data_IF_281622847196
#
_entry.id   IF_281622847196
#
_cell.length_a   1.000
_cell.length_b   1.000
_cell.length_c   1.000
_cell.angle_alpha   90.00
_cell.angle_beta   90.00
_cell.angle_gamma   90.00
#
_symmetry.space_group_name_H-M   'P 1'
#
loop_
_entity.id
_entity.type
_entity.pdbx_description
1 polymer ?
#
# COMPACT_ATOMS: atom_id res chain seq x y z
N UNK A 1 -1.76 -31.53 1.16
CA UNK A 1 -1.97 -31.13 -0.38
C UNK A 1 -1.57 -29.68 -0.94
N UNK A 2 -1.12 -28.66 0.35
CA UNK A 2 -1.14 -27.29 0.34
C UNK A 2 0.29 -27.10 -0.77
N UNK A 3 1.26 -27.86 -0.02
CA UNK A 3 3.00 -27.93 -0.13
C UNK A 3 3.62 -28.03 -1.62
N UNK A 4 2.81 -28.30 -2.65
CA UNK A 4 3.23 -28.64 -4.02
C UNK A 4 2.96 -27.38 -4.83
N UNK A 5 2.48 -25.90 -5.08
CA UNK A 5 2.13 -25.38 -5.30
C UNK A 5 3.48 -25.04 -6.13
N UNK A 6 4.04 -25.52 -7.82
CA UNK A 6 4.99 -24.84 -8.43
C UNK A 6 4.91 -23.81 -8.26
N UNK A 7 6.36 -22.81 -8.22
CA UNK A 7 6.57 -21.68 -8.51
C UNK A 7 5.73 -20.76 -9.90
N UNK A 8 5.40 -22.13 -10.80
CA UNK A 8 4.71 -21.80 -12.30
C UNK A 8 3.11 -21.65 -12.19
N UNK A 9 2.77 -22.48 -10.80
CA UNK A 9 1.24 -21.97 -10.65
C UNK A 9 1.11 -20.53 -9.62
N UNK A 10 2.11 -19.80 -9.39
CA UNK A 10 2.20 -19.06 -8.26
C UNK A 10 2.02 -17.78 -8.75
N UNK A 11 2.39 -17.08 -10.28
CA UNK A 11 2.38 -16.20 -11.12
C UNK A 11 0.80 -16.11 -11.75
N UNK A 12 0.15 -14.89 -11.46
CA UNK A 12 -1.77 -14.72 -11.60
C UNK A 12 -1.62 -14.71 -13.12
N UNK A 13 -0.89 -15.41 -14.32
CA UNK A 13 -0.59 -15.38 -15.58
C UNK A 13 -1.36 -16.01 -16.13
N UNK A 14 -2.94 -15.51 -16.43
CA UNK A 14 -3.87 -16.45 -16.95
C UNK A 14 -3.61 -16.38 -18.55
N UNK A 15 -3.09 -17.60 -19.05
CA UNK A 15 -3.22 -17.66 -20.79
C UNK A 15 -4.29 -17.98 -21.08
N UNK A 16 -5.18 -17.73 -20.26
CA UNK A 16 -6.95 -18.19 -20.70
C UNK A 16 -7.99 -16.64 -20.86
N UNK A 17 -8.30 -16.21 -21.82
CA UNK A 17 -9.54 -15.16 -21.46
C UNK A 17 -10.14 -15.78 -20.22
N UNK A 18 -10.00 -14.03 -19.43
CA UNK A 18 -10.99 -14.33 -18.03
C UNK A 18 -11.32 -15.11 -17.35
N UNK A 19 -11.19 -15.58 -16.07
CA UNK A 19 -11.84 -16.53 -15.88
C UNK A 19 -12.99 -16.20 -15.08
N UNK A 20 -14.02 -16.32 -15.38
CA UNK A 20 -15.37 -16.46 -15.22
C UNK A 20 -15.95 -16.50 -13.92
N UNK A 21 -16.10 -16.01 -12.78
CA UNK A 21 -16.38 -16.22 -11.63
C UNK A 21 -18.03 -15.50 -11.63
N UNK A 22 -19.08 -16.60 -11.53
CA UNK A 22 -20.00 -16.48 -11.07
C UNK A 22 -20.26 -16.29 -9.83
N UNK A 23 -20.75 -15.12 -9.51
CA UNK A 23 -21.73 -14.42 -8.41
C UNK A 23 -22.63 -15.25 -7.84
N UNK A 24 -22.90 -15.28 -6.58
CA UNK A 24 -24.30 -16.04 -5.82
C UNK A 24 -25.45 -15.23 -6.48
N UNK A 25 -25.13 -14.38 -7.49
CA UNK A 25 -26.49 -13.85 -7.71
C UNK A 25 -26.65 -13.70 -9.52
N UNK A 26 -25.90 -14.56 -10.20
CA UNK A 26 -26.05 -14.60 -11.42
C UNK A 26 -25.31 -13.51 -12.36
N UNK A 27 -24.53 -12.65 -11.92
CA UNK A 27 -24.09 -11.81 -12.66
C UNK A 27 -22.42 -12.64 -12.59
N UNK A 28 -22.09 -12.65 -14.11
CA UNK A 28 -20.66 -12.69 -14.71
C UNK A 28 -19.47 -11.60 -14.24
N UNK A 29 -19.26 -12.05 -12.74
CA UNK A 29 -17.98 -10.78 -13.00
C UNK A 29 -16.65 -11.50 -13.51
N UNK A 30 -16.46 -10.60 -14.58
CA UNK A 30 -15.26 -10.97 -15.37
C UNK A 30 -14.40 -10.32 -14.34
N UNK A 31 -12.76 -11.13 -14.01
CA UNK A 31 -11.83 -11.14 -13.44
C UNK A 31 -10.97 -10.40 -14.26
N UNK A 32 -10.21 -9.25 -14.17
CA UNK A 32 -8.79 -8.69 -15.01
C UNK A 32 -7.68 -9.77 -14.60
N UNK A 33 -6.72 -9.86 -14.98
CA UNK A 33 -5.76 -10.19 -14.88
C UNK A 33 -4.50 -10.00 -15.81
N UNK A 34 -3.51 -10.52 -15.07
CA UNK A 34 -2.50 -9.29 -15.31
C UNK A 34 -1.78 -10.21 -17.07
N UNK A 35 -1.94 -10.02 -18.00
CA UNK A 35 -1.33 -10.20 -19.65
C UNK A 35 -0.08 -11.22 -19.34
N UNK A 36 1.01 -9.77 -19.08
CA UNK A 36 2.05 -10.48 -19.21
C UNK A 36 2.70 -10.60 -17.25
N UNK A 37 3.84 -11.54 -17.75
CA UNK A 37 5.02 -11.27 -15.99
C UNK A 37 5.61 -9.51 -15.73
N UNK A 38 5.94 -9.27 -16.55
CA UNK A 38 6.76 -8.16 -16.68
C UNK A 38 5.82 -7.09 -16.40
N UNK A 39 4.93 -6.98 -16.81
CA UNK A 39 3.61 -6.70 -16.17
C UNK A 39 2.77 -6.33 -15.07
N UNK A 40 3.32 -7.61 -14.36
CA UNK A 40 2.97 -7.84 -13.54
C UNK A 40 3.77 -6.94 -12.07
N UNK A 41 5.29 -7.78 -12.45
CA UNK A 41 5.98 -7.15 -11.66
C UNK A 41 6.46 -5.66 -11.73
N UNK A 42 5.89 -4.93 -12.63
CA UNK A 42 5.88 -3.49 -13.06
C UNK A 42 4.76 -2.84 -12.14
N UNK A 43 3.95 -3.68 -11.81
CA UNK A 43 2.64 -2.92 -11.07
C UNK A 43 2.85 -3.56 -9.70
N UNK A 44 3.45 -4.72 -9.58
CA UNK A 44 3.83 -4.68 -7.89
C UNK A 44 4.90 -3.55 -7.81
N UNK A 45 5.96 -3.05 -8.27
CA UNK A 45 7.03 -2.24 -7.68
C UNK A 45 6.47 -1.01 -7.82
N UNK A 46 5.74 -0.42 -8.73
CA UNK A 46 4.74 1.05 -8.81
C UNK A 46 3.93 1.09 -7.33
N UNK A 47 3.17 -0.12 -7.04
CA UNK A 47 2.23 -0.39 -5.85
C UNK A 47 3.19 -0.44 -4.54
N UNK A 48 4.47 -0.52 -4.85
CA UNK A 48 5.70 -0.65 -3.44
C UNK A 48 5.92 0.73 -3.14
N UNK A 49 6.08 1.44 -4.44
CA UNK A 49 6.86 2.85 -4.33
C UNK A 49 5.70 3.65 -3.79
N UNK A 50 5.67 4.42 -2.49
CA UNK A 50 4.98 5.13 -2.04
C UNK A 50 5.61 6.39 -1.74
N UNK A 51 5.13 7.22 -1.40
CA UNK A 51 5.56 8.60 -0.51
C UNK A 51 6.76 7.88 0.85
N UNK A 52 6.34 7.45 1.38
CA UNK A 52 7.20 7.19 2.78
C UNK A 52 8.83 6.38 1.88
N UNK A 53 9.08 6.08 0.61
CA UNK A 53 9.83 5.73 0.59
C UNK A 53 10.80 7.03 -0.31
N UNK A 54 10.26 7.81 -0.82
CA UNK A 54 10.73 8.98 -1.49
C UNK A 54 10.93 10.52 -0.16
N UNK A 55 9.95 10.31 0.76
CA UNK A 55 10.27 11.59 1.66
C UNK A 55 10.16 10.78 3.18
N UNK A 56 10.18 9.83 3.70
CA UNK A 56 10.01 9.66 5.14
C UNK A 56 11.10 8.94 5.71
N UNK A 57 11.70 7.66 4.52
CA UNK A 57 13.18 7.11 4.36
C UNK A 57 13.81 7.96 4.41
N UNK A 58 14.62 8.70 3.51
CA UNK A 58 15.91 9.20 3.27
C UNK A 58 15.91 10.60 5.19
N UNK A 59 14.71 10.80 5.34
CA UNK A 59 14.73 11.63 6.66
C UNK A 59 15.04 10.87 7.81
N UNK A 60 14.59 9.13 7.55
CA UNK A 60 15.26 8.36 8.85
C UNK A 60 16.27 7.76 8.61
N UNK A 61 16.79 6.99 7.74
CA UNK A 61 18.48 7.19 7.19
C UNK A 61 19.05 8.02 8.00
N UNK A 62 18.64 9.69 7.37
CA UNK A 62 19.54 10.75 8.26
C UNK A 62 19.66 11.06 9.77
N UNK A 63 18.68 10.69 10.32
CA UNK A 63 18.20 11.30 11.84
C UNK A 63 18.95 9.85 12.50
N UNK A 64 18.65 8.80 12.09
CA UNK A 64 19.13 7.67 12.78
C UNK A 64 20.65 6.99 12.79
N UNK A 65 21.06 7.37 11.80
CA UNK A 65 22.70 7.26 11.98
C UNK A 65 23.11 6.50 10.44
N UNK A 66 22.26 7.00 9.49
CA UNK A 66 22.80 6.43 8.10
C UNK A 66 23.24 4.84 8.17
N UNK A 67 24.15 4.21 7.81
CA UNK A 67 24.65 2.56 7.89
C UNK A 67 24.23 2.12 8.99
N UNK A 68 24.24 2.88 10.45
CA UNK A 68 23.74 1.73 10.94
C UNK A 68 21.94 1.68 11.15
N UNK A 69 21.15 2.38 10.96
CA UNK A 69 19.72 2.09 10.71
C UNK A 69 19.61 0.97 9.13
N UNK A 70 20.65 1.34 8.04
CA UNK A 70 20.53 0.85 6.88
C UNK A 70 20.78 -0.89 7.07
N UNK A 71 21.55 -1.18 8.05
CA UNK A 71 21.91 -2.33 7.88
C UNK A 71 20.69 -3.32 8.50
N UNK A 72 20.50 -3.20 10.04
CA UNK A 72 18.94 -4.07 10.67
C UNK A 72 17.91 -3.98 9.60
N UNK A 73 17.44 -2.66 8.84
CA UNK A 73 16.51 -2.33 7.99
C UNK A 73 16.49 -2.89 6.59
N UNK A 74 17.54 -3.35 6.11
CA UNK A 74 17.71 -4.46 4.97
C UNK A 74 17.39 -5.70 5.33
N UNK A 75 17.74 -6.16 6.63
CA UNK A 75 17.94 -7.35 7.62
C UNK A 75 16.03 -7.95 7.94
N UNK A 76 15.50 -6.73 8.11
CA UNK A 76 14.26 -6.91 8.18
C UNK A 76 13.31 -7.04 6.77
N UNK A 77 13.56 -6.28 6.23
CA UNK A 77 13.23 -6.35 4.97
C UNK A 77 13.14 -7.48 3.81
N UNK A 78 14.58 -8.07 3.91
CA UNK A 78 14.49 -9.64 3.61
C UNK A 78 13.86 -10.58 4.23
N UNK A 79 13.55 -10.25 5.35
CA UNK A 79 13.01 -11.37 6.44
C UNK A 79 11.40 -11.50 5.84
N UNK A 80 11.10 -9.82 6.62
CA UNK A 80 9.46 -9.66 6.67
C UNK A 80 9.04 -10.10 5.02
N UNK A 81 10.02 -9.36 3.91
CA UNK A 81 9.59 -9.11 2.61
C UNK A 81 9.38 -10.72 2.16
N UNK A 82 10.03 -11.74 2.26
CA UNK A 82 10.31 -12.94 1.89
C UNK A 82 9.53 -14.09 2.48
N UNK A 83 8.86 -13.85 3.44
CA UNK A 83 7.55 -14.41 4.84
C UNK A 83 6.46 -13.93 4.55
N UNK A 84 5.79 -12.29 4.76
CA UNK A 84 4.88 -11.97 5.03
C UNK A 84 3.93 -11.44 3.67
N UNK A 85 4.86 -11.21 2.01
CA UNK A 85 4.69 -10.96 1.29
C UNK A 85 4.41 -11.77 0.22
N UNK A 86 5.05 -13.20 0.99
CA UNK A 86 4.43 -14.45 -0.61
C UNK A 86 3.61 -14.98 0.49
N UNK A 87 3.18 -14.94 1.39
CA UNK A 87 2.14 -15.63 2.07
C UNK A 87 0.89 -14.94 2.11
N UNK A 88 0.79 -13.18 1.34
CA UNK A 88 -0.45 -12.48 1.10
C UNK A 88 -0.62 -12.85 -0.23
N UNK A 89 0.63 -13.03 -0.68
CA UNK A 89 0.11 -13.11 -2.36
C UNK A 89 -0.45 -14.75 -2.41
N UNK A 90 0.04 -15.68 -1.54
CA UNK A 90 -0.37 -16.90 -1.75
C UNK A 90 -2.09 -16.57 -1.09
N UNK A 91 -2.42 -16.24 0.15
CA UNK A 91 -3.75 -15.91 0.39
C UNK A 91 -4.62 -15.47 -0.50
N UNK A 92 -4.49 -14.65 -1.25
CA UNK A 92 -5.22 -13.48 -2.16
C UNK A 92 -5.39 -14.81 -3.72
N UNK A 93 -4.49 -15.36 -4.03
CA UNK A 93 -4.43 -16.11 -5.01
C UNK A 93 -5.66 -17.39 -4.44
N UNK A 94 -5.28 -18.52 -3.71
CA UNK A 94 -6.11 -19.72 -2.61
C UNK A 94 -7.80 -19.32 -2.68
N UNK A 95 -8.23 -17.63 -2.05
CA UNK A 95 -9.53 -17.35 -1.84
C UNK A 95 -9.82 -16.62 -2.91
N UNK A 96 -9.17 -15.87 -4.44
CA UNK A 96 -9.07 -15.34 -5.54
C UNK A 96 -10.48 -14.13 -4.91
N UNK A 97 -10.31 -13.35 -4.09
CA UNK A 97 -11.12 -12.16 -3.23
C UNK A 97 -10.33 -11.21 -2.25
N UNK A 98 -11.11 -10.78 -1.76
CA UNK A 98 -10.41 -9.34 -1.26
C UNK A 98 -9.73 -9.18 0.31
N UNK A 99 -9.44 -8.89 1.36
CA UNK A 99 -9.73 -9.01 2.62
C UNK A 99 -10.55 -9.98 3.41
N UNK A 100 -11.71 -8.87 3.33
CA UNK A 100 -13.11 -9.72 3.85
C UNK A 100 -13.35 -10.91 3.53
N UNK A 101 -13.30 -11.56 2.39
CA UNK A 101 -13.66 -12.69 1.84
C UNK A 101 -12.61 -13.83 2.16
N UNK A 102 -11.42 -13.27 1.96
CA UNK A 102 -9.99 -14.25 2.50
C UNK A 102 -10.33 -14.45 3.86
N UNK A 103 -10.13 -14.09 4.38
CA UNK A 103 -10.05 -14.10 6.14
C UNK A 103 -11.87 -14.84 6.65
N UNK A 104 -12.95 -14.79 5.77
CA UNK A 104 -13.65 -15.34 5.86
C UNK A 104 -13.74 -16.71 5.33
N UNK A 105 -13.19 -16.84 4.19
CA UNK A 105 -12.94 -18.70 3.80
C UNK A 105 -12.27 -19.01 4.73
N UNK A 106 -10.97 -18.32 5.22
CA UNK A 106 -10.28 -19.66 6.03
C UNK A 106 -10.49 -19.82 7.22
N UNK A 107 -11.43 -18.44 7.78
CA UNK A 107 -12.08 -18.66 9.24
C UNK A 107 -13.23 -20.07 9.26
N UNK A 108 -14.23 -20.00 8.20
CA UNK A 108 -14.77 -21.09 7.63
C UNK A 108 -14.34 -22.62 7.61
N UNK A 109 -13.05 -22.97 6.66
CA UNK A 109 -12.28 -24.19 6.59
C UNK A 109 -11.69 -24.78 8.47
N UNK A 110 -11.99 -23.63 9.07
CA UNK A 110 -10.76 -23.99 10.19
C UNK A 110 -12.03 -23.96 11.46
N UNK A 111 -12.84 -23.34 11.22
CA UNK A 111 -13.75 -23.11 12.81
C UNK A 111 -15.50 -22.92 12.36
N UNK A 112 -15.87 -23.37 11.06
CA UNK A 112 -17.00 -22.89 10.36
C UNK A 112 -18.01 -21.14 10.58
N UNK A 113 -16.93 -20.79 11.36
CA UNK A 113 -17.55 -19.21 11.37
C UNK A 113 -17.61 -18.27 10.82
N UNK A 114 -17.81 -18.51 9.11
CA UNK A 114 -17.82 -17.48 8.68
C UNK A 114 -17.39 -15.75 9.24
N UNK A 115 -18.91 -15.64 9.49
CA UNK A 115 -18.89 -13.98 9.97
C UNK A 115 -17.83 -13.44 11.04
N UNK A 116 -17.14 -14.19 11.42
CA UNK A 116 -15.92 -14.12 12.72
C UNK A 116 -14.98 -13.51 11.65
N UNK A 117 -14.32 -14.51 10.43
CA UNK A 117 -13.29 -14.26 9.32
C UNK A 117 -13.37 -12.63 8.91
N UNK A 118 -15.06 -12.56 8.39
CA UNK A 118 -14.82 -11.54 7.62
C UNK A 118 -15.25 -10.25 8.38
N UNK A 119 -15.49 -10.01 9.40
CA UNK A 119 -15.56 -8.95 10.76
C UNK A 119 -13.50 -8.72 10.84
N UNK A 120 -12.90 -9.93 11.11
CA UNK A 120 -11.19 -9.73 11.52
C UNK A 120 -10.54 -9.26 10.09
N UNK A 121 -11.13 -9.50 8.79
CA UNK A 121 -10.66 -9.18 7.11
C UNK A 121 -11.28 -7.90 6.97
N UNK A 122 -11.82 -7.11 8.23
CA UNK A 122 -12.65 -5.75 7.64
C UNK A 122 -11.85 -4.68 8.14
N UNK A 123 -10.68 -5.20 9.45
CA UNK A 123 -9.65 -4.42 10.18
C UNK A 123 -8.69 -3.94 9.08
N UNK A 124 -8.20 -4.60 8.18
CA UNK A 124 -6.76 -4.10 7.45
C UNK A 124 -7.72 -3.53 6.33
N UNK A 125 -9.01 -3.39 5.87
CA UNK A 125 -9.86 -2.73 4.74
C UNK A 125 -9.99 -1.48 5.29
N UNK A 126 -10.24 -0.90 7.09
CA UNK A 126 -10.20 -0.15 7.63
C UNK A 126 -9.13 1.00 8.14
N UNK A 127 -7.65 0.30 7.71
CA UNK A 127 -6.46 0.85 8.31
C UNK A 127 -6.10 1.17 6.41
N UNK A 128 -6.11 0.59 5.80
CA UNK A 128 -6.08 1.05 4.04
C UNK A 128 -7.16 2.52 3.70
N UNK A 129 -8.12 2.72 4.99
CA UNK A 129 -8.76 3.78 4.39
C UNK A 129 -8.26 5.13 5.10
N UNK A 130 -7.94 4.80 6.72
CA UNK A 130 -7.48 5.58 6.76
C UNK A 130 -5.78 6.15 6.62
N UNK A 131 -5.06 5.38 5.98
CA UNK A 131 -4.03 5.25 5.50
C UNK A 131 -4.20 6.27 4.21
N UNK A 132 -5.16 6.15 3.72
CA UNK A 132 -5.36 6.39 2.18
C UNK A 132 -5.86 8.27 2.72
N UNK A 133 -6.68 8.31 3.80
CA UNK A 133 -6.99 10.22 4.12
C UNK A 133 -5.45 10.40 4.53
N UNK A 134 -4.93 9.87 5.08
CA UNK A 134 -3.57 10.76 5.18
C UNK A 134 -2.88 11.23 4.66
N UNK A 135 -2.86 10.18 3.56
CA UNK A 135 -1.78 10.46 2.32
C UNK A 135 -2.81 11.73 1.65
N UNK A 136 -4.09 11.61 1.12
CA UNK A 136 -5.05 12.95 0.80
C UNK A 136 -4.10 13.96 1.13
N UNK A 137 -4.22 14.49 2.45
CA UNK A 137 -4.03 15.55 3.49
C UNK A 137 -2.23 16.16 2.90
N UNK A 138 -1.05 14.94 2.70
CA UNK A 138 -0.08 15.14 2.17
C UNK A 138 0.07 15.80 0.65
N UNK A 139 -0.74 14.96 0.00
CA UNK A 139 -1.02 15.29 -1.67
C UNK A 139 -0.97 17.23 -1.27
N UNK A 140 -2.36 17.26 -0.69
CA UNK A 140 -3.26 18.93 -0.19
C UNK A 140 -1.92 19.49 0.20
N UNK A 141 -0.83 19.33 0.77
CA UNK A 141 0.44 19.94 0.92
C UNK A 141 0.88 20.14 0.19
N UNK A 142 1.19 18.93 -0.63
CA UNK A 142 2.26 19.06 -1.95
C UNK A 142 1.53 20.48 -2.89
N UNK A 143 0.32 20.26 -3.29
CA UNK A 143 -0.16 21.09 -3.89
C UNK A 143 0.11 22.66 -3.97
N UNK A 144 -0.28 22.68 -2.05
CA UNK A 144 -0.23 24.16 -1.61
C UNK A 144 1.25 24.79 -1.87
N UNK A 145 2.45 23.76 -1.37
CA UNK A 145 3.76 24.50 -1.81
C UNK A 145 4.20 24.12 -3.23
N UNK A 146 3.97 23.73 -4.15
CA UNK A 146 3.75 23.65 -5.48
C UNK A 146 3.40 25.22 -6.17
N UNK A 147 1.91 25.71 -5.31
CA UNK A 147 1.33 26.99 -5.84
C UNK A 147 2.30 28.12 -4.92
N UNK A 148 3.18 28.16 -4.02
CA UNK A 148 3.69 29.07 -3.03
C UNK A 148 5.12 28.69 -3.63
N UNK A 149 5.73 27.59 -4.28
CA UNK A 149 6.79 27.90 -4.86
C UNK A 149 6.31 28.98 -6.27
N UNK A 150 5.37 28.61 -7.40
CA UNK A 150 5.15 29.26 -8.30
C UNK A 150 4.98 30.56 -8.23
N UNK A 151 4.24 31.21 -6.83
CA UNK A 151 3.98 32.75 -6.43
C UNK A 151 5.08 33.02 -6.43
N UNK A 152 6.44 32.36 -6.07
CA UNK A 152 7.50 33.48 -5.79
C UNK A 152 7.17 33.91 -4.42
N UNK A 153 6.54 33.36 -3.65
CA UNK A 153 6.58 33.48 -1.88
C UNK A 153 7.33 32.42 -1.58
N UNK A 154 7.87 31.16 -1.97
CA UNK A 154 9.19 30.31 -1.50
C UNK A 154 10.27 30.46 -1.40
N UNK A 155 10.50 31.14 -2.80
CA UNK A 155 11.68 32.00 -3.01
C UNK A 155 12.13 33.37 -2.30
N UNK A 156 10.88 34.18 -1.80
CA UNK A 156 10.88 35.41 -1.28
C UNK A 156 11.42 34.86 0.06
N UNK A 157 11.80 33.52 0.87
CA UNK A 157 11.90 33.28 2.44
C UNK A 157 12.89 32.62 2.13
N UNK A 158 14.08 32.81 0.79
CA UNK A 158 15.74 32.63 0.61
C UNK A 158 15.76 31.25 1.35
N UNK A 159 17.28 31.02 1.69
CA UNK A 159 17.16 29.91 2.54
C UNK A 159 17.18 29.75 4.45
N UNK A 160 16.10 30.58 4.83
CA UNK A 160 15.80 30.50 6.12
C UNK A 160 15.29 29.32 6.37
N UNK A 161 15.38 28.51 6.75
CA UNK A 161 15.03 27.19 6.77
C UNK A 161 13.90 27.12 8.51
N UNK A 162 14.46 28.17 9.42
CA UNK A 162 13.48 28.64 10.52
C UNK A 162 11.93 29.24 9.95
N UNK A 163 12.09 29.89 8.77
CA UNK A 163 10.55 30.51 8.34
C UNK A 163 9.79 29.42 7.40
N UNK A 164 10.55 28.49 6.99
CA UNK A 164 10.07 27.34 5.94
C UNK A 164 9.78 26.33 7.21
N UNK A 165 10.29 26.14 7.82
CA UNK A 165 9.51 25.13 8.88
C UNK A 165 8.35 25.52 9.38
N UNK A 166 8.40 27.35 10.53
CA UNK A 166 7.57 28.02 10.51
C UNK A 166 6.08 27.65 9.81
N UNK A 167 6.29 28.27 8.31
CA UNK A 167 5.20 28.02 7.64
C UNK A 167 4.60 26.60 7.56
N UNK A 168 5.74 25.73 7.16
CA UNK A 168 4.88 24.05 7.56
C UNK A 168 3.89 23.94 8.68
N UNK A 169 4.77 24.46 9.74
CA UNK A 169 4.04 24.40 10.88
C UNK A 169 2.72 25.09 11.14
N UNK A 170 2.44 26.06 10.53
CA UNK A 170 1.60 26.80 10.77
C UNK A 170 0.49 26.54 9.75
N UNK A 171 0.60 25.26 8.45
CA UNK A 171 0.11 24.65 7.82
C UNK A 171 -0.62 23.67 8.47
N UNK A 172 0.24 22.71 8.85
CA UNK A 172 -0.11 21.56 9.16
C UNK A 172 -1.15 21.66 10.51
N UNK A 173 -0.73 22.85 11.37
CA UNK A 173 -1.61 23.03 13.13
C UNK A 173 -2.63 23.92 12.81
N UNK A 174 -3.18 23.97 12.04
CA UNK A 174 -4.62 25.00 11.41
C UNK A 174 -5.14 23.80 10.51
N UNK A 175 -6.82 23.49 10.70
CA UNK A 175 -7.71 23.12 10.33
C UNK A 175 -7.90 23.77 8.96
N UNK A 176 -8.19 25.48 9.12
CA UNK A 176 -8.37 26.27 8.40
C UNK A 176 -7.28 26.25 6.97
N UNK A 177 -6.03 26.08 7.70
CA UNK A 177 -5.25 26.09 6.28
C UNK A 177 -4.90 24.89 6.07
N UNK A 178 -5.41 23.84 6.03
CA UNK A 178 -5.33 22.48 5.56
C UNK A 178 -6.11 22.05 4.62
N UNK A 179 -7.34 23.39 4.57
CA UNK A 179 -8.77 23.44 3.47
C UNK A 179 -7.57 23.83 2.23
N UNK A 180 -7.22 22.47 1.41
CA UNK A 180 -6.90 22.90 0.20
C UNK A 180 -6.86 21.63 -0.90
#
# INVERSE_FOLDING_TARGET
>A
EIYTLSLHDALPISRKKGTKVMGNNGIELERDGFKSRTGFILACIGSAVGMGNIWRFPYMVSAWGGMTFLIPYVIFVILIGSTGVIEEMALGRATKGGPIKAFGDCMQMRTGKRKAGEAIGFIPVLGSLALAMGYTVVVGWIFKYTYLAFSGKLSAMGNDMSAIGGMFVSTAGSFGNNMW
#
